data_IF_990352375921
#
_entry.id   IF_990352375921
#
_cell.length_a   1.000
_cell.length_b   1.000
_cell.length_c   1.000
_cell.angle_alpha   90.00
_cell.angle_beta   90.00
_cell.angle_gamma   90.00
#
_symmetry.space_group_name_H-M   'P 1'
#
loop_
_entity.id
_entity.type
_entity.pdbx_description
1 polymer ?
#
# COMPACT_ATOMS: atom_id res chain seq x y z
N UNK A 1 3.29 -1.41 4.15
CA UNK A 1 2.39 -1.94 3.14
C UNK A 1 3.27 -1.94 2.10
N UNK A 2 3.21 -2.49 1.06
CA UNK A 2 3.87 -2.79 -0.32
C UNK A 2 2.95 -2.57 -1.26
N UNK A 3 3.37 -1.81 -2.37
CA UNK A 3 2.28 -2.00 -3.33
C UNK A 3 2.85 -1.79 -4.37
N UNK A 4 2.76 -2.68 -5.50
CA UNK A 4 3.72 -2.49 -6.76
C UNK A 4 2.54 -2.17 -7.77
N UNK A 5 2.51 -0.81 -9.04
CA UNK A 5 2.13 -0.57 -9.42
C UNK A 5 2.98 -0.37 -11.02
N UNK A 6 1.81 0.04 -12.41
CA UNK A 6 2.99 0.49 -13.11
C UNK A 6 3.25 1.71 -13.00
N UNK A 7 4.48 2.29 -13.76
CA UNK A 7 4.90 3.56 -13.67
C UNK A 7 4.09 4.51 -13.80
N UNK A 8 3.39 4.20 -15.03
CA UNK A 8 2.37 5.48 -15.17
C UNK A 8 1.24 5.52 -14.39
N UNK A 9 0.75 5.05 -13.48
CA UNK A 9 -0.54 4.50 -12.46
C UNK A 9 -0.31 5.12 -11.03
N UNK A 10 1.67 5.67 -10.83
CA UNK A 10 1.80 5.62 -9.41
C UNK A 10 0.94 6.52 -8.55
N UNK A 11 0.66 7.93 -9.05
CA UNK A 11 -0.82 8.67 -8.41
C UNK A 11 -1.97 7.75 -8.35
N UNK A 12 -2.36 7.15 -9.08
CA UNK A 12 -3.65 5.99 -9.06
C UNK A 12 -3.43 5.63 -8.00
N UNK A 13 -2.05 4.62 -7.97
CA UNK A 13 -2.25 3.64 -6.71
C UNK A 13 -1.79 3.98 -5.27
N UNK A 14 -1.02 4.87 -5.35
CA UNK A 14 -0.86 6.16 -4.21
C UNK A 14 -2.38 6.63 -3.43
N UNK A 15 -3.44 7.29 -4.11
CA UNK A 15 -4.69 7.30 -4.08
C UNK A 15 -5.61 6.68 -3.59
N UNK A 16 -5.57 5.43 -4.58
CA UNK A 16 -6.32 4.20 -3.83
C UNK A 16 -5.50 3.69 -2.57
N UNK A 17 -4.06 3.13 -2.59
CA UNK A 17 -3.70 3.19 -0.85
C UNK A 17 -4.33 4.20 0.02
N UNK A 18 -4.28 5.36 -0.33
CA UNK A 18 -4.58 6.02 0.81
C UNK A 18 -6.14 6.09 0.95
N UNK A 19 -6.76 6.38 0.50
CA UNK A 19 -8.49 5.91 0.30
C UNK A 19 -8.93 4.70 0.91
N UNK A 20 -8.45 3.66 0.61
CA UNK A 20 -8.82 2.36 1.53
C UNK A 20 -7.80 2.24 3.27
N UNK A 21 -6.78 2.47 3.05
CA UNK A 21 -6.45 2.71 4.70
C UNK A 21 -7.48 3.53 5.59
N UNK A 22 -7.71 4.76 4.99
CA UNK A 22 -8.54 5.98 5.17
C UNK A 22 -9.81 5.82 5.76
N UNK A 23 -10.69 4.72 4.61
CA UNK A 23 -11.54 3.82 4.55
C UNK A 23 -11.42 2.92 5.92
N UNK A 24 -10.62 2.26 6.29
CA UNK A 24 -10.77 1.35 7.11
C UNK A 24 -9.94 1.87 8.67
N UNK A 25 -10.10 3.74 8.67
CA UNK A 25 -9.59 4.05 10.18
C UNK A 25 -8.34 3.91 10.20
N UNK A 26 -7.09 3.17 8.98
CA UNK A 26 -5.70 3.63 9.81
C UNK A 26 -4.85 4.55 8.65
N UNK A 27 -4.90 5.42 10.27
CA UNK A 27 -3.69 6.37 9.66
C UNK A 27 -2.58 6.28 9.27
N UNK A 28 -2.18 6.57 7.60
CA UNK A 28 -1.10 6.26 7.53
C UNK A 28 0.18 7.45 8.12
N UNK A 29 1.42 7.18 7.96
CA UNK A 29 2.48 7.75 8.87
C UNK A 29 2.84 8.65 7.10
N UNK A 30 3.36 7.39 6.82
CA UNK A 30 4.07 8.46 5.47
C UNK A 30 3.58 7.68 3.53
N UNK A 31 3.83 7.73 2.88
CA UNK A 31 4.16 6.52 1.68
C UNK A 31 5.32 7.30 0.69
N UNK A 32 5.91 6.42 0.53
CA UNK A 32 7.65 6.36 0.02
C UNK A 32 7.93 5.02 -0.73
N UNK A 33 8.44 5.51 -2.11
CA UNK A 33 8.55 5.09 -3.57
C UNK A 33 10.08 4.68 -3.15
N UNK A 34 9.86 3.65 -2.88
CA UNK A 34 10.78 1.96 -2.46
C UNK A 34 11.54 1.83 -3.97
N UNK A 35 10.95 1.79 -4.81
CA UNK A 35 11.49 1.32 -6.07
C UNK A 35 10.77 1.99 -7.11
N UNK A 36 11.72 2.37 -8.13
CA UNK A 36 11.14 3.46 -9.27
C UNK A 36 12.08 2.68 -10.73
N UNK A 37 11.38 1.84 -11.28
CA UNK A 37 11.51 1.28 -12.37
C UNK A 37 11.02 2.00 -13.76
N UNK A 38 11.53 1.67 -14.90
CA UNK A 38 10.97 2.17 -16.00
C UNK A 38 9.31 1.57 -16.64
N UNK A 39 9.29 0.61 -16.50
CA UNK A 39 7.84 -0.48 -15.54
C UNK A 39 6.56 -0.23 -14.83
N UNK A 40 7.80 -0.40 -13.61
CA UNK A 40 7.13 -0.61 -12.33
C UNK A 40 7.67 0.01 -11.23
N UNK A 41 6.62 0.50 -10.22
CA UNK A 41 7.41 1.49 -9.07
C UNK A 41 6.53 0.76 -7.78
N UNK A 42 7.05 0.64 -6.87
CA UNK A 42 6.68 -0.40 -5.50
C UNK A 42 6.60 1.15 -4.54
N UNK A 43 5.56 1.17 -3.53
CA UNK A 43 5.06 2.07 -3.04
C UNK A 43 5.10 1.84 -1.77
N UNK A 44 5.95 2.02 -0.50
CA UNK A 44 4.98 1.41 0.83
C UNK A 44 4.77 2.12 1.69
N UNK A 45 3.85 2.60 1.97
CA UNK A 45 2.62 2.48 3.07
C UNK A 45 3.29 2.44 4.11
N UNK A 46 3.82 3.67 5.34
CA UNK A 46 3.87 3.17 6.81
C UNK A 46 2.83 3.79 7.54
N UNK A 47 2.47 2.47 7.99
CA UNK A 47 0.92 2.84 9.11
C UNK A 47 1.44 2.90 10.45
N UNK A 48 0.94 4.30 11.14
CA UNK A 48 0.76 4.52 12.61
C UNK A 48 0.42 2.76 13.17
N UNK A 49 1.21 2.43 14.49
CA UNK A 49 1.11 0.97 15.03
C UNK A 49 -0.14 1.37 16.05
N UNK A 50 -1.40 1.44 15.32
CA UNK A 50 -2.78 0.96 15.74
C UNK A 50 -2.91 0.12 15.54
N UNK A 51 -4.00 -1.30 16.42
CA UNK A 51 -4.79 -2.48 16.14
C UNK A 51 -4.82 -2.48 14.47
N UNK A 52 -3.32 -2.65 14.36
CA UNK A 52 -3.20 -3.33 12.83
C UNK A 52 -3.82 -4.85 13.01
N UNK A 53 -4.99 -5.23 12.41
CA UNK A 53 -5.68 -6.51 12.52
C UNK A 53 -5.22 -7.15 10.91
N UNK A 54 -4.47 -7.79 11.78
CA UNK A 54 -3.89 -8.76 9.62
C UNK A 54 -5.11 -9.22 9.21
N UNK A 55 -6.22 -9.64 9.45
CA UNK A 55 -7.17 -10.37 8.40
C UNK A 55 -8.03 -8.90 7.92
N UNK A 56 -7.87 -7.93 8.32
CA UNK A 56 -8.63 -6.83 7.21
C UNK A 56 -7.14 -6.27 6.68
N UNK A 57 -5.91 -6.36 7.08
CA UNK A 57 -4.96 -5.84 6.14
C UNK A 57 -5.00 -7.19 4.83
N UNK A 58 -4.93 -8.32 5.02
CA UNK A 58 -5.09 -9.74 4.09
C UNK A 58 -6.11 -9.15 2.75
N UNK A 59 -7.43 -8.47 3.64
CA UNK A 59 -8.27 -7.85 2.67
C UNK A 59 -7.64 -6.71 1.69
N UNK A 60 -7.00 -5.84 2.49
CA UNK A 60 -6.85 -4.65 1.95
C UNK A 60 -5.55 -4.83 0.63
N UNK A 61 -5.10 -5.46 0.83
CA UNK A 61 -4.09 -6.40 0.23
C UNK A 61 -4.55 -7.01 -1.47
N UNK A 62 -5.49 -7.75 -0.73
CA UNK A 62 -6.56 -8.43 -1.85
C UNK A 62 -7.35 -7.23 -2.93
N UNK A 63 -7.92 -6.59 -2.12
CA UNK A 63 -8.69 -5.36 -3.12
C UNK A 63 -7.66 -4.87 -3.60
N UNK A 64 -6.67 -4.13 -3.18
CA UNK A 64 -5.38 -3.73 -4.39
C UNK A 64 -4.98 -4.49 -5.10
N UNK A 65 -4.32 -6.00 -5.03
CA UNK A 65 -4.03 -6.63 -6.18
C UNK A 65 -5.22 -6.64 -6.74
N UNK A 66 -6.49 -7.12 -6.82
CA UNK A 66 -7.73 -6.84 -7.50
C UNK A 66 -8.06 -5.37 -8.59
N UNK A 67 -7.05 -4.34 -8.19
CA UNK A 67 -7.53 -3.16 -8.63
C UNK A 67 -6.89 -2.76 -9.87
N UNK A 68 -7.38 -1.98 -11.12
CA UNK A 68 -6.76 -2.16 -12.43
C UNK A 68 -5.39 -1.34 -12.06
N UNK A 69 -4.25 -1.98 -12.70
CA UNK A 69 -2.93 -0.88 -12.38
C UNK A 69 -1.62 -1.42 -11.26
N UNK A 70 -2.93 -2.35 -10.15
CA UNK A 70 -1.57 -2.61 -9.65
C UNK A 70 -1.10 -4.09 -9.91
N UNK A 71 -0.08 -4.39 -9.65
CA UNK A 71 0.62 -5.60 -10.04
C UNK A 71 0.78 -6.39 -8.73
N UNK A 72 0.75 -5.90 -7.74
CA UNK A 72 0.69 -7.03 -6.59
C UNK A 72 0.98 -5.95 -4.98
N UNK A 73 0.29 -6.20 -3.77
CA UNK A 73 -0.03 -5.71 -2.77
C UNK A 73 0.40 -6.81 -1.51
N UNK A 74 1.05 -6.09 -0.99
CA UNK A 74 1.80 -7.31 0.70
C UNK A 74 1.88 -6.19 1.60
N UNK A 75 1.22 -6.42 2.73
CA UNK A 75 1.82 -6.25 4.15
C UNK A 75 3.34 -7.02 4.95
N UNK A 76 4.06 -6.46 5.47
CA UNK A 76 4.64 -6.57 6.53
C UNK A 76 4.47 -5.70 7.64
N UNK A 77 4.55 -6.58 8.85
CA UNK A 77 4.79 -5.71 10.04
C UNK A 77 6.86 -5.92 10.05
N UNK A 78 7.24 -4.43 10.16
CA UNK A 78 8.56 -3.81 10.68
C UNK A 78 8.55 -3.58 12.22
N UNK A 79 9.41 -4.19 13.10
CA UNK A 79 9.45 -4.08 13.74
C UNK A 79 10.33 -2.74 14.19
N UNK A 80 10.21 -1.53 14.62
CA UNK A 80 11.13 -0.87 14.82
C UNK A 80 11.82 -0.70 15.94
N UNK A 81 12.86 -0.88 15.43
CA UNK A 81 14.05 -1.43 16.44
C UNK A 81 14.88 -0.52 16.73
#
# INVERSE_FOLDING_TARGET
MHVVCAADRVTDARDLLADKLEHLHYPIQSIDVLTDNEDSVELAATLIPTTADSEVLDRVCAELAASPGIEAATWTVSPTL
#
